data_IF_476621619703
#
_entry.id   IF_476621619703
#
_cell.length_a   1.000
_cell.length_b   1.000
_cell.length_c   1.000
_cell.angle_alpha   90.00
_cell.angle_beta   90.00
_cell.angle_gamma   90.00
#
_symmetry.space_group_name_H-M   'P 1'
#
loop_
_entity.id
_entity.type
_entity.pdbx_description
1 polymer ?
2 water ?
#
# COMPACT_ATOMS: atom_id res chain seq x y z
N UNK A 2 -5.83 -17.02 7.34
CA UNK A 2 -5.23 -17.05 5.95
C UNK A 2 -4.96 -15.62 5.46
N UNK A 3 -4.26 -15.49 4.33
CA UNK A 3 -3.96 -14.18 3.71
C UNK A 3 -4.66 -13.99 2.38
N UNK A 4 -5.46 -12.94 2.29
CA UNK A 4 -6.26 -12.71 1.11
C UNK A 4 -5.56 -11.77 0.17
N UNK A 5 -6.24 -10.69 -0.16
CA UNK A 5 -5.86 -9.85 -1.27
C UNK A 5 -5.04 -8.65 -0.79
N UNK A 6 -4.03 -8.26 -1.58
CA UNK A 6 -3.31 -6.99 -1.36
C UNK A 6 -3.46 -6.13 -2.61
N UNK A 7 -3.61 -4.83 -2.42
CA UNK A 7 -3.67 -3.89 -3.56
C UNK A 7 -2.36 -3.06 -3.48
N UNK A 8 -1.65 -2.97 -4.61
CA UNK A 8 -0.48 -2.10 -4.73
C UNK A 8 -0.79 -0.96 -5.69
N UNK A 9 -0.55 0.26 -5.23
CA UNK A 9 -0.94 1.46 -5.94
C UNK A 9 0.37 2.21 -6.18
N UNK A 10 0.76 2.35 -7.44
CA UNK A 10 2.04 3.05 -7.73
C UNK A 10 2.00 3.56 -9.17
N UNK A 11 2.60 4.73 -9.38
CA UNK A 11 2.71 5.38 -10.70
C UNK A 11 3.74 4.67 -11.58
N UNK A 12 4.64 3.93 -10.95
CA UNK A 12 5.80 3.35 -11.63
C UNK A 12 5.51 1.90 -11.96
N UNK A 13 5.32 1.62 -13.25
CA UNK A 13 4.90 0.27 -13.65
C UNK A 13 5.95 -0.77 -13.29
N UNK A 14 7.22 -0.36 -13.24
CA UNK A 14 8.30 -1.30 -12.91
C UNK A 14 8.23 -1.72 -11.46
N UNK A 15 7.79 -0.78 -10.61
CA UNK A 15 7.65 -1.09 -9.17
C UNK A 15 6.54 -2.12 -9.04
N UNK A 16 5.44 -1.90 -9.77
CA UNK A 16 4.33 -2.87 -9.77
C UNK A 16 4.78 -4.25 -10.25
N UNK A 17 5.52 -4.29 -11.35
CA UNK A 17 6.09 -5.56 -11.83
C UNK A 17 6.92 -6.24 -10.73
N UNK A 18 7.81 -5.49 -10.09
CA UNK A 18 8.70 -6.07 -9.08
C UNK A 18 7.92 -6.55 -7.87
N UNK A 19 6.98 -5.74 -7.40
CA UNK A 19 6.34 -6.08 -6.13
C UNK A 19 5.41 -7.27 -6.33
N UNK A 20 4.75 -7.31 -7.49
CA UNK A 20 3.86 -8.42 -7.86
C UNK A 20 4.68 -9.70 -7.79
N UNK A 21 5.84 -9.69 -8.43
CA UNK A 21 6.72 -10.85 -8.42
C UNK A 21 7.12 -11.25 -7.00
N UNK A 22 7.40 -10.26 -6.14
CA UNK A 22 7.83 -10.54 -4.80
C UNK A 22 6.70 -11.09 -3.92
N UNK A 23 5.46 -10.66 -4.17
CA UNK A 23 4.37 -10.96 -3.23
C UNK A 23 3.42 -12.06 -3.68
N UNK A 24 3.47 -12.38 -4.99
CA UNK A 24 2.64 -13.39 -5.71
C UNK A 24 2.44 -14.68 -4.90
N UNK A 25 3.46 -15.07 -4.15
CA UNK A 25 3.44 -16.39 -3.54
C UNK A 25 3.14 -16.40 -2.06
N UNK A 26 2.76 -15.23 -1.56
CA UNK A 26 2.36 -15.07 -0.17
C UNK A 26 0.90 -14.73 -0.05
N UNK A 27 0.44 -13.76 -0.83
CA UNK A 27 -0.95 -13.35 -0.79
C UNK A 27 -1.74 -14.16 -1.80
N UNK A 28 -3.02 -14.35 -1.54
CA UNK A 28 -3.90 -15.10 -2.46
C UNK A 28 -4.08 -14.38 -3.79
N UNK A 29 -4.10 -13.04 -3.73
CA UNK A 29 -4.26 -12.23 -4.94
C UNK A 29 -3.45 -10.95 -4.75
N UNK A 30 -2.71 -10.58 -5.80
CA UNK A 30 -1.98 -9.33 -5.80
C UNK A 30 -2.56 -8.48 -6.92
N UNK A 31 -3.20 -7.38 -6.56
CA UNK A 31 -3.77 -6.46 -7.53
C UNK A 31 -2.86 -5.23 -7.62
N UNK A 32 -2.42 -4.89 -8.83
CA UNK A 32 -1.59 -3.70 -9.02
C UNK A 32 -2.35 -2.72 -9.88
N UNK A 33 -2.23 -1.44 -9.57
CA UNK A 33 -2.94 -0.41 -10.38
C UNK A 33 -2.28 0.95 -10.27
N UNK A 34 -2.62 1.86 -11.18
CA UNK A 34 -2.08 3.22 -11.16
C UNK A 34 -3.21 4.25 -11.35
N UNK A 35 -4.46 3.79 -11.28
CA UNK A 35 -5.62 4.64 -11.54
C UNK A 35 -6.51 4.85 -10.32
N UNK A 36 -6.85 6.12 -9.97
CA UNK A 36 -7.82 6.39 -8.91
C UNK A 36 -9.16 5.69 -9.15
N UNK A 37 -9.62 5.67 -10.40
CA UNK A 37 -10.90 5.04 -10.70
C UNK A 37 -10.85 3.52 -10.43
N UNK A 38 -9.82 2.85 -10.94
CA UNK A 38 -9.57 1.43 -10.63
C UNK A 38 -9.48 1.19 -9.13
N UNK A 39 -8.77 2.05 -8.42
CA UNK A 39 -8.64 1.91 -6.96
C UNK A 39 -10.04 1.86 -6.28
N UNK A 40 -10.93 2.79 -6.62
CA UNK A 40 -12.27 2.78 -6.00
C UNK A 40 -13.02 1.43 -6.20
N UNK A 41 -12.92 0.86 -7.40
CA UNK A 41 -13.61 -0.41 -7.70
C UNK A 41 -13.04 -1.55 -6.85
N UNK A 42 -11.72 -1.72 -6.89
CA UNK A 42 -11.10 -2.83 -6.17
C UNK A 42 -11.27 -2.74 -4.67
N UNK A 43 -11.22 -1.54 -4.08
CA UNK A 43 -11.44 -1.39 -2.64
C UNK A 43 -12.82 -1.90 -2.22
N UNK A 44 -13.81 -1.68 -3.08
CA UNK A 44 -15.20 -2.05 -2.79
C UNK A 44 -15.41 -3.55 -2.95
N UNK A 45 -14.86 -4.09 -4.02
CA UNK A 45 -15.18 -5.45 -4.46
C UNK A 45 -14.24 -6.53 -4.01
N UNK A 46 -13.00 -6.17 -3.68
CA UNK A 46 -11.96 -7.19 -3.49
C UNK A 46 -11.56 -7.56 -2.05
N UNK A 47 -12.25 -6.99 -1.06
CA UNK A 47 -11.97 -7.24 0.36
C UNK A 47 -10.48 -7.29 0.68
N UNK A 48 -9.76 -6.19 0.36
CA UNK A 48 -8.31 -6.19 0.58
C UNK A 48 -7.95 -6.29 2.05
N UNK A 49 -6.83 -6.94 2.34
CA UNK A 49 -6.28 -7.01 3.69
C UNK A 49 -5.28 -5.91 4.01
N UNK A 50 -4.70 -5.31 2.98
CA UNK A 50 -3.74 -4.22 3.17
C UNK A 50 -3.60 -3.52 1.79
N UNK A 51 -3.23 -2.23 1.79
CA UNK A 51 -2.94 -1.49 0.57
C UNK A 51 -1.52 -0.99 0.73
N UNK A 52 -0.69 -1.18 -0.29
CA UNK A 52 0.65 -0.54 -0.34
C UNK A 52 0.51 0.66 -1.27
N UNK A 53 0.69 1.86 -0.70
CA UNK A 53 0.39 3.12 -1.39
C UNK A 53 1.63 4.01 -1.63
N UNK A 54 1.90 4.27 -2.91
CA UNK A 54 2.96 5.18 -3.38
C UNK A 54 2.77 6.57 -2.76
N UNK A 55 3.82 7.07 -2.10
CA UNK A 55 3.81 8.36 -1.43
C UNK A 55 3.50 9.46 -2.45
N UNK A 56 3.85 9.21 -3.70
CA UNK A 56 3.72 10.21 -4.76
C UNK A 56 2.61 9.89 -5.74
N UNK A 57 1.72 8.99 -5.34
CA UNK A 57 0.63 8.57 -6.22
C UNK A 57 -0.07 9.79 -6.83
N UNK A 58 -0.18 9.80 -8.17
CA UNK A 58 -0.80 10.92 -8.95
C UNK A 58 -0.05 12.26 -8.89
N UNK A 59 1.26 12.22 -8.66
CA UNK A 59 2.06 13.45 -8.52
C UNK A 59 2.18 14.19 -9.85
N UNK A 65 -1.80 17.19 -4.48
CA UNK A 65 -2.40 16.03 -3.78
C UNK A 65 -1.66 14.75 -4.13
N UNK A 66 -1.14 14.07 -3.12
CA UNK A 66 -0.39 12.86 -3.39
C UNK A 66 -0.76 11.75 -2.40
N UNK A 67 0.26 11.06 -1.90
CA UNK A 67 0.03 9.93 -1.00
C UNK A 67 -0.80 10.24 0.22
N UNK A 68 -0.54 11.39 0.86
CA UNK A 68 -1.26 11.71 2.09
C UNK A 68 -2.75 11.93 1.83
N UNK A 69 -3.04 12.61 0.73
CA UNK A 69 -4.43 12.77 0.29
C UNK A 69 -5.13 11.42 0.11
N UNK A 70 -4.49 10.51 -0.62
CA UNK A 70 -5.08 9.18 -0.87
C UNK A 70 -5.19 8.33 0.38
N UNK A 71 -4.22 8.46 1.28
CA UNK A 71 -4.31 7.76 2.56
C UNK A 71 -5.58 8.19 3.26
N UNK A 72 -5.83 9.49 3.23
CA UNK A 72 -6.95 10.03 3.98
C UNK A 72 -8.27 9.55 3.39
N UNK A 73 -8.33 9.53 2.07
CA UNK A 73 -9.58 9.19 1.40
C UNK A 73 -9.89 7.72 1.57
N UNK A 74 -8.86 6.88 1.49
CA UNK A 74 -9.06 5.47 1.77
C UNK A 74 -9.54 5.27 3.21
N UNK A 75 -8.90 5.92 4.18
CA UNK A 75 -9.29 5.72 5.59
C UNK A 75 -10.69 6.28 5.88
N UNK A 76 -11.10 7.28 5.11
CA UNK A 76 -12.42 7.88 5.30
C UNK A 76 -13.52 6.84 5.08
N UNK A 77 -13.37 6.04 4.03
CA UNK A 77 -14.35 5.03 3.67
C UNK A 77 -14.09 3.66 4.29
N UNK A 78 -12.81 3.29 4.43
CA UNK A 78 -12.45 1.98 4.96
C UNK A 78 -11.57 2.14 6.20
N UNK A 79 -12.21 2.49 7.31
CA UNK A 79 -11.53 2.92 8.54
C UNK A 79 -10.56 1.88 9.08
N UNK A 80 -10.89 0.61 8.88
CA UNK A 80 -10.07 -0.46 9.41
C UNK A 80 -9.10 -1.12 8.40
N UNK A 81 -9.02 -0.59 7.18
CA UNK A 81 -8.14 -1.17 6.16
C UNK A 81 -6.71 -0.64 6.35
N UNK A 82 -5.74 -1.51 6.69
CA UNK A 82 -4.36 -1.02 6.86
C UNK A 82 -3.79 -0.46 5.56
N UNK A 83 -3.17 0.72 5.65
CA UNK A 83 -2.50 1.32 4.50
C UNK A 83 -1.04 1.51 4.86
N UNK A 84 -0.17 0.95 4.04
CA UNK A 84 1.27 1.08 4.24
C UNK A 84 1.79 2.02 3.14
N UNK A 85 2.48 3.10 3.51
CA UNK A 85 3.04 4.05 2.52
C UNK A 85 4.36 3.52 1.97
N UNK A 86 4.61 3.74 0.67
CA UNK A 86 5.83 3.27 0.00
C UNK A 86 6.53 4.57 -0.39
N UNK A 87 7.67 4.84 0.25
CA UNK A 87 8.26 6.18 0.20
C UNK A 87 9.72 6.19 -0.25
N UNK A 88 10.07 7.11 -1.16
CA UNK A 88 11.48 7.39 -1.44
C UNK A 88 12.14 7.99 -0.19
N UNK A 89 13.46 7.86 -0.07
CA UNK A 89 14.16 8.55 1.03
C UNK A 89 13.90 10.06 1.05
N UNK A 90 13.73 10.66 -0.13
CA UNK A 90 13.50 12.11 -0.21
C UNK A 90 12.14 12.52 0.37
N UNK A 91 11.26 11.53 0.58
CA UNK A 91 9.97 11.83 1.15
C UNK A 91 9.74 11.28 2.57
N UNK A 92 10.79 10.87 3.28
CA UNK A 92 10.58 10.23 4.60
C UNK A 92 9.88 11.12 5.64
N UNK A 93 10.07 12.44 5.54
CA UNK A 93 9.33 13.37 6.39
C UNK A 93 7.82 13.23 6.17
N UNK A 94 7.41 13.09 4.92
CA UNK A 94 5.98 12.91 4.61
C UNK A 94 5.46 11.52 5.04
N UNK A 95 6.32 10.50 4.98
CA UNK A 95 5.93 9.17 5.49
C UNK A 95 5.70 9.21 7.01
N UNK A 96 6.59 9.89 7.75
CA UNK A 96 6.42 10.07 9.18
C UNK A 96 5.11 10.83 9.44
N UNK A 97 4.82 11.88 8.66
CA UNK A 97 3.54 12.58 8.82
C UNK A 97 2.38 11.63 8.54
N UNK A 98 2.55 10.76 7.54
CA UNK A 98 1.54 9.70 7.27
C UNK A 98 1.21 8.85 8.49
N UNK A 99 2.23 8.38 9.21
CA UNK A 99 2.04 7.60 10.44
C UNK A 99 1.20 8.45 11.42
N UNK A 100 1.58 9.70 11.56
CA UNK A 100 0.81 10.60 12.46
C UNK A 100 -0.66 10.69 12.06
N UNK A 101 -0.90 10.58 10.76
CA UNK A 101 -2.23 10.78 10.19
C UNK A 101 -2.96 9.45 9.95
N UNK A 102 -2.39 8.36 10.47
CA UNK A 102 -3.09 7.09 10.60
C UNK A 102 -2.67 5.97 9.65
N UNK A 103 -1.62 6.18 8.83
CA UNK A 103 -1.02 5.06 8.09
C UNK A 103 -0.53 3.95 9.04
N UNK A 104 -0.65 2.69 8.64
CA UNK A 104 -0.25 1.58 9.49
C UNK A 104 1.24 1.41 9.63
N UNK A 105 2.00 1.73 8.56
CA UNK A 105 3.43 1.57 8.53
C UNK A 105 3.94 2.22 7.25
N UNK A 106 5.25 2.23 7.09
CA UNK A 106 5.83 2.60 5.79
C UNK A 106 7.06 1.79 5.46
N UNK A 107 7.35 1.71 4.16
CA UNK A 107 8.50 0.98 3.64
C UNK A 107 9.23 1.98 2.73
N UNK A 108 10.54 2.09 2.88
CA UNK A 108 11.29 3.08 2.10
C UNK A 108 11.79 2.41 0.81
N UNK A 109 11.85 3.17 -0.28
CA UNK A 109 12.48 2.71 -1.53
C UNK A 109 13.85 3.41 -1.65
N UNK A 110 14.89 2.72 -2.14
CA UNK A 110 14.89 1.31 -2.53
C UNK A 110 14.68 0.45 -1.30
N UNK A 111 13.86 -0.57 -1.45
CA UNK A 111 13.47 -1.43 -0.35
C UNK A 111 14.38 -2.65 -0.18
N UNK A 112 14.25 -3.30 0.97
CA UNK A 112 14.84 -4.60 1.19
C UNK A 112 13.71 -5.59 0.98
N UNK A 113 13.94 -6.64 0.20
CA UNK A 113 12.86 -7.55 -0.20
C UNK A 113 12.18 -8.23 0.98
N UNK A 114 12.99 -8.73 1.92
CA UNK A 114 12.40 -9.39 3.10
C UNK A 114 11.68 -8.43 4.03
N UNK A 115 12.24 -7.24 4.25
CA UNK A 115 11.59 -6.19 5.04
C UNK A 115 10.24 -5.76 4.42
N UNK A 116 10.19 -5.65 3.10
CA UNK A 116 8.95 -5.26 2.43
C UNK A 116 7.88 -6.29 2.73
N UNK A 117 8.21 -7.56 2.54
CA UNK A 117 7.23 -8.63 2.77
C UNK A 117 6.77 -8.61 4.21
N UNK A 118 7.74 -8.52 5.12
CA UNK A 118 7.47 -8.59 6.55
C UNK A 118 6.58 -7.47 7.04
N UNK A 119 6.85 -6.25 6.57
CA UNK A 119 6.01 -5.08 6.90
C UNK A 119 4.58 -5.31 6.44
N UNK A 120 4.43 -5.88 5.23
CA UNK A 120 3.08 -6.05 4.66
C UNK A 120 2.35 -7.18 5.38
N UNK A 121 3.03 -8.29 5.63
CA UNK A 121 2.40 -9.37 6.42
C UNK A 121 1.99 -8.87 7.80
N UNK A 122 2.87 -8.16 8.49
CA UNK A 122 2.52 -7.61 9.80
C UNK A 122 1.33 -6.65 9.72
N UNK A 123 1.31 -5.79 8.69
CA UNK A 123 0.21 -4.82 8.57
C UNK A 123 -1.12 -5.51 8.36
N UNK A 124 -1.07 -6.62 7.62
CA UNK A 124 -2.24 -7.43 7.27
C UNK A 124 -2.60 -8.41 8.40
N UNK A 125 -1.72 -8.52 9.40
CA UNK A 125 -1.87 -9.45 10.52
C UNK A 125 -1.93 -8.73 11.86
N UNK A 126 -2.65 -7.62 11.92
CA UNK A 126 -2.88 -7.01 13.22
C UNK A 126 -4.17 -7.54 13.84
N UNK A 127 -4.21 -7.57 15.18
CA UNK A 127 -5.39 -8.03 15.90
C UNK A 127 -6.66 -7.28 15.47
#
# INVERSE_FOLDING_TARGET
>A
MSLGTIIIVDDNKGVLTAVQLLLKNHFSKVITLSSPVSLSTVLREENPEVVLLDMNFTSGINNGNEGLFWLHEIKRQYRDLPVVLFTAYADIDLAVRGIKEGASDFVVKPWDNQKLLETLLNAASQAKDGKKEGHHHHHH
#
